data_IF_900834482029
#
_entry.id   IF_900834482029
#
_cell.length_a   1.000
_cell.length_b   1.000
_cell.length_c   1.000
_cell.angle_alpha   90.00
_cell.angle_beta   90.00
_cell.angle_gamma   90.00
#
_symmetry.space_group_name_H-M   'P 1'
#
loop_
_entity.id
_entity.type
_entity.pdbx_description
1 polymer ?
#
# COMPACT_ATOMS: atom_id res chain seq x y z
N UNK A 1 64.16 -35.82 22.83
CA UNK A 1 62.48 -35.54 22.22
C UNK A 1 62.67 -34.28 21.21
N UNK A 2 62.00 -34.39 20.12
CA UNK A 2 61.33 -34.27 19.60
C UNK A 2 61.31 -32.32 19.25
N UNK A 3 62.25 -31.84 17.44
CA UNK A 3 62.03 -31.29 16.38
C UNK A 3 61.43 -29.85 16.77
N UNK A 4 62.32 -28.89 16.39
CA UNK A 4 62.51 -27.74 15.59
C UNK A 4 60.80 -27.53 14.48
N UNK A 5 60.67 -26.34 14.77
CA UNK A 5 60.25 -25.54 13.47
C UNK A 5 60.07 -23.63 13.64
N UNK A 6 61.12 -23.30 13.04
CA UNK A 6 60.72 -22.58 11.63
C UNK A 6 60.01 -21.68 11.89
N UNK A 7 60.36 -20.36 11.76
CA UNK A 7 60.61 -19.20 10.88
C UNK A 7 58.98 -19.13 10.42
N UNK A 8 58.41 -17.42 10.38
CA UNK A 8 58.32 -16.87 8.99
C UNK A 8 57.66 -15.74 9.84
N UNK A 9 58.14 -14.54 9.54
CA UNK A 9 58.34 -13.38 9.01
C UNK A 9 57.56 -12.85 8.25
N UNK A 10 56.35 -11.64 8.29
CA UNK A 10 55.77 -11.21 7.15
C UNK A 10 54.65 -11.48 6.43
N UNK A 11 53.53 -10.43 6.69
CA UNK A 11 52.52 -10.43 5.19
C UNK A 11 51.69 -9.27 5.93
N UNK A 12 51.61 -7.95 5.67
CA UNK A 12 50.89 -7.06 5.86
C UNK A 12 49.58 -7.29 4.57
N UNK A 13 48.41 -6.79 4.78
CA UNK A 13 47.64 -5.97 3.67
C UNK A 13 46.82 -7.36 2.65
N UNK A 14 45.26 -7.13 3.11
CA UNK A 14 44.37 -7.39 2.10
C UNK A 14 43.46 -6.35 2.79
N UNK A 15 42.66 -5.00 2.53
CA UNK A 15 42.47 -5.03 1.35
C UNK A 15 40.97 -5.56 0.74
N UNK A 16 40.31 -4.33 0.73
CA UNK A 16 38.77 -4.59 0.17
C UNK A 16 37.58 -5.50 1.02
N UNK A 17 36.28 -4.58 0.96
CA UNK A 17 35.15 -5.18 0.93
C UNK A 17 34.90 -5.12 1.82
N UNK A 18 34.24 -4.23 2.54
CA UNK A 18 32.80 -3.84 3.27
C UNK A 18 32.02 -2.63 3.37
N UNK A 19 31.62 -2.17 2.31
CA UNK A 19 30.59 -1.93 1.79
C UNK A 19 29.61 -2.68 2.16
N UNK A 20 28.83 -2.54 3.05
CA UNK A 20 27.87 -2.74 3.45
C UNK A 20 26.82 -2.62 2.50
N UNK A 21 26.02 -2.59 1.63
CA UNK A 21 25.24 -2.80 1.13
C UNK A 21 23.80 -2.65 1.44
N UNK A 22 23.75 -1.75 2.75
CA UNK A 22 22.47 -1.56 2.98
C UNK A 22 21.33 -1.35 2.05
N UNK A 23 20.77 -2.06 0.83
CA UNK A 23 19.80 -1.93 0.64
C UNK A 23 19.02 -2.32 1.46
N UNK A 24 19.15 -2.51 2.88
CA UNK A 24 18.09 -2.64 3.67
C UNK A 24 16.58 -2.36 3.18
N UNK A 25 15.80 -3.19 2.71
CA UNK A 25 14.19 -2.48 2.85
C UNK A 25 13.90 -1.85 2.33
N UNK A 26 13.95 -1.18 1.35
CA UNK A 26 12.79 -0.57 0.33
C UNK A 26 11.44 -0.82 1.11
N UNK A 27 11.19 -0.40 2.02
CA UNK A 27 9.99 -0.93 2.69
C UNK A 27 9.13 -0.38 1.65
N UNK A 28 8.37 -1.26 1.00
CA UNK A 28 7.24 -0.82 -0.13
C UNK A 28 6.04 -0.21 0.45
N UNK A 29 6.23 1.17 1.30
CA UNK A 29 5.15 1.84 1.59
C UNK A 29 4.57 1.59 0.07
N UNK A 30 3.37 0.62 0.35
CA UNK A 30 2.82 0.51 -0.95
C UNK A 30 1.34 1.83 -0.75
N UNK A 31 1.83 2.66 -1.50
CA UNK A 31 0.75 3.77 -1.53
C UNK A 31 -0.81 3.97 -1.48
N UNK A 32 -0.88 4.77 -0.41
CA UNK A 32 -2.48 4.93 -0.13
C UNK A 32 -3.06 4.89 -1.56
N UNK A 33 -3.95 3.80 -1.97
CA UNK A 33 -4.69 3.99 -3.27
C UNK A 33 -5.63 4.92 -2.51
N UNK A 34 -6.54 5.82 -3.18
CA UNK A 34 -7.88 6.21 -3.56
C UNK A 34 -8.83 5.66 -4.34
N UNK A 35 -9.95 5.42 -4.05
CA UNK A 35 -10.83 4.93 -4.25
C UNK A 35 -12.06 6.05 -4.66
N UNK A 36 -12.95 6.25 -5.65
CA UNK A 36 -14.07 6.67 -5.58
C UNK A 36 -14.90 6.04 -6.46
N UNK A 37 -16.02 6.27 -5.86
CA UNK A 37 -17.28 5.88 -6.12
C UNK A 37 -17.95 6.21 -7.41
N UNK A 38 -18.55 5.68 -7.99
CA UNK A 38 -18.94 6.00 -9.82
C UNK A 38 -20.30 6.30 -10.05
N UNK A 39 -20.64 5.16 -9.56
CA UNK A 39 -22.46 4.71 -9.67
C UNK A 39 -23.29 6.34 -8.76
N UNK A 40 -23.93 6.16 -9.44
CA UNK A 40 -25.21 7.90 -9.28
C UNK A 40 -25.89 6.71 -8.38
N UNK A 41 -26.24 6.01 -7.88
CA UNK A 41 -27.26 4.83 -7.02
C UNK A 41 -27.14 5.42 -5.53
N UNK A 42 -28.49 5.53 -4.83
CA UNK A 42 -28.42 6.03 -3.61
C UNK A 42 -28.83 4.71 -2.74
N UNK A 43 -28.65 3.57 -3.25
CA UNK A 43 -28.45 1.91 -2.88
C UNK A 43 -26.89 1.10 -2.68
N UNK A 44 -27.12 1.38 -0.84
CA UNK A 44 -26.45 1.26 0.11
C UNK A 44 -25.70 -0.23 -0.38
N UNK A 45 -25.55 -1.32 -1.04
CA UNK A 45 -25.67 -2.63 -1.72
C UNK A 45 -24.44 -2.37 -2.98
N UNK A 46 -24.63 -1.47 -3.92
CA UNK A 46 -24.00 -1.15 -4.32
C UNK A 46 -22.16 -0.42 -4.45
N UNK A 47 -22.26 -0.59 -2.98
CA UNK A 47 -20.69 -0.35 -2.38
C UNK A 47 -19.93 -1.41 -2.53
N UNK A 48 -20.78 -2.87 -2.77
CA UNK A 48 -20.19 -3.73 -2.45
C UNK A 48 -19.48 -4.23 -3.90
N UNK A 49 -20.51 -3.77 -5.11
CA UNK A 49 -20.14 -4.03 -6.25
C UNK A 49 -18.29 -3.44 -6.81
N UNK A 50 -17.83 -3.36 -6.92
CA UNK A 50 -15.99 -3.33 -7.15
C UNK A 50 -16.55 -2.10 -8.60
N UNK A 51 -16.65 -2.78 -9.63
CA UNK A 51 -17.62 -2.08 -10.83
C UNK A 51 -17.84 -0.66 -10.62
N UNK A 52 -18.40 -0.54 -9.52
CA UNK A 52 -18.60 0.99 -9.40
C UNK A 52 -17.88 1.91 -8.45
N UNK A 53 -16.17 1.27 -8.41
CA UNK A 53 -14.78 1.69 -7.84
C UNK A 53 -14.14 1.95 -9.17
N UNK A 54 -13.27 3.07 -9.25
CA UNK A 54 -12.28 3.37 -9.47
C UNK A 54 -11.07 4.14 -9.12
N UNK A 55 -9.78 3.25 -9.17
CA UNK A 55 -8.39 4.17 -8.76
C UNK A 55 -8.36 5.92 -9.48
N UNK A 56 -8.16 6.36 -8.09
CA UNK A 56 -7.83 7.97 -8.38
C UNK A 56 -6.91 8.28 -7.92
N UNK A 57 -6.34 9.61 -7.99
CA UNK A 57 -5.16 10.45 -7.67
C UNK A 57 -5.67 11.39 -6.61
N UNK A 58 -4.96 12.05 -6.17
CA UNK A 58 -5.30 13.32 -5.42
C UNK A 58 -5.76 14.29 -6.34
N UNK A 59 -4.86 14.73 -7.81
CA UNK A 59 -5.19 15.66 -8.63
C UNK A 59 -6.94 15.38 -9.04
N UNK A 60 -7.56 14.30 -9.11
CA UNK A 60 -8.92 13.69 -9.42
C UNK A 60 -10.16 14.70 -8.82
N UNK A 61 -10.96 15.02 -9.87
CA UNK A 61 -12.35 16.12 -8.89
C UNK A 61 -12.90 15.17 -8.24
N UNK A 62 -13.15 15.58 -6.89
CA UNK A 62 -14.59 15.13 -5.89
C UNK A 62 -15.50 14.82 -6.66
N UNK A 63 -16.46 13.85 -6.01
CA UNK A 63 -17.48 13.03 -6.92
C UNK A 63 -19.07 14.78 -6.60
N UNK A 64 -19.05 14.72 -7.82
CA UNK A 64 -20.19 15.92 -7.94
C UNK A 64 -21.65 15.02 -7.45
N UNK A 65 -22.67 16.56 -7.18
CA UNK A 65 -23.44 16.65 -6.13
C UNK A 65 -24.64 15.38 -5.64
N UNK A 66 -24.99 15.00 -4.43
CA UNK A 66 -25.87 14.29 -3.93
C UNK A 66 -26.26 13.06 -3.51
N UNK A 67 -25.95 12.79 -2.23
CA UNK A 67 -26.58 11.41 -1.61
C UNK A 67 -25.51 10.96 -0.55
N UNK A 68 -26.10 10.14 0.44
CA UNK A 68 -25.18 9.88 1.67
C UNK A 68 -24.21 9.30 1.94
N UNK A 69 -24.18 8.69 0.40
CA UNK A 69 -23.00 7.75 0.22
C UNK A 69 -21.65 7.80 -0.30
N UNK A 70 -20.54 6.85 -0.13
CA UNK A 70 -19.33 7.17 -0.31
C UNK A 70 -19.25 7.56 -1.71
N UNK A 71 -18.24 8.90 -1.31
CA UNK A 71 -17.04 9.43 -2.86
C UNK A 71 -16.49 8.84 -2.85
N UNK A 72 -15.37 8.80 -1.98
CA UNK A 72 -13.71 8.76 -1.80
C UNK A 72 -13.64 7.83 -0.48
N UNK A 73 -12.88 6.56 -0.83
CA UNK A 73 -11.73 5.33 0.02
C UNK A 73 -10.66 5.62 -0.05
N UNK A 74 -9.94 5.59 1.00
CA UNK A 74 -8.34 5.41 1.19
C UNK A 74 -8.51 3.76 1.61
N UNK A 75 -7.44 3.33 0.73
CA UNK A 75 -7.33 1.87 1.35
C UNK A 75 -5.91 1.91 0.63
N UNK A 76 -5.21 0.45 1.38
CA UNK A 76 -3.75 0.23 1.39
C UNK A 76 -3.70 -1.00 0.58
N UNK A 77 -3.83 -1.57 -0.88
CA UNK A 77 -4.16 -2.38 -1.46
C UNK A 77 -4.19 -1.93 -2.69
N UNK A 78 -4.20 -3.16 -3.86
CA UNK A 78 -5.01 -2.85 -5.17
C UNK A 78 -6.42 -3.31 -4.96
N UNK A 79 -7.14 -2.90 -6.40
CA UNK A 79 -8.32 -3.07 -6.84
C UNK A 79 -9.05 -4.50 -5.93
N UNK A 80 -8.29 -5.53 -6.20
CA UNK A 80 -8.87 -7.27 -5.67
C UNK A 80 -8.64 -7.09 -4.10
N UNK A 81 -7.48 -6.40 -3.68
CA UNK A 81 -7.53 -6.18 -2.07
C UNK A 81 -8.37 -5.77 -1.73
N UNK A 82 -9.47 -4.26 -2.41
CA UNK A 82 -10.42 -3.65 -2.08
C UNK A 82 -11.43 -4.26 -2.04
N UNK A 83 -11.43 -4.76 -3.24
CA UNK A 83 -12.95 -5.80 -3.68
C UNK A 83 -12.95 -6.76 -2.44
N UNK A 84 -12.61 -7.28 -2.12
CA UNK A 84 -11.98 -8.14 -1.00
C UNK A 84 -12.73 -7.49 0.49
N UNK A 85 -11.72 -6.34 0.60
CA UNK A 85 -12.00 -5.63 1.47
C UNK A 85 -13.57 -4.52 1.64
N UNK A 86 -13.96 -4.30 0.77
CA UNK A 86 -15.41 -3.64 0.99
C UNK A 86 -16.69 -5.42 0.73
N UNK A 87 -16.14 -6.08 0.72
CA UNK A 87 -17.00 -7.38 0.36
C UNK A 87 -17.67 -7.96 1.94
N UNK A 88 -16.13 -7.12 2.70
CA UNK A 88 -16.22 -8.10 4.23
C UNK A 88 -16.74 -6.91 5.20
N UNK A 89 -16.85 -5.76 4.84
CA UNK A 89 -17.49 -4.28 5.78
C UNK A 89 -19.03 -4.38 5.05
N UNK A 90 -19.89 -3.60 6.12
CA UNK A 90 -20.73 -3.36 6.55
C UNK A 90 -20.92 -1.73 5.48
N UNK A 91 -22.11 -1.37 4.47
CA UNK A 91 -21.75 -0.10 4.10
C UNK A 91 -22.30 1.19 5.02
N UNK A 92 -22.57 1.10 5.89
CA UNK A 92 -22.57 2.08 6.99
C UNK A 92 -20.53 2.25 7.46
N UNK A 93 -19.99 0.87 7.48
CA UNK A 93 -19.08 0.97 7.99
C UNK A 93 -17.99 1.69 6.80
N UNK A 94 -17.89 1.73 5.47
CA UNK A 94 -17.85 1.45 4.58
C UNK A 94 -17.70 3.42 4.46
N UNK A 95 -19.20 4.15 4.55
CA UNK A 95 -19.40 5.51 4.91
C UNK A 95 -19.00 6.16 5.63
N UNK A 96 -19.38 5.48 7.00
CA UNK A 96 -18.11 6.47 8.04
C UNK A 96 -17.31 6.31 7.91
N UNK A 97 -15.76 5.24 6.97
CA UNK A 97 -14.35 5.60 6.88
C UNK A 97 -14.47 6.13 5.78
N UNK A 98 -15.42 6.78 5.18
CA UNK A 98 -14.89 7.47 3.89
C UNK A 98 -14.12 8.58 4.05
N UNK A 99 -13.44 8.65 3.09
CA UNK A 99 -12.55 10.11 3.29
C UNK A 99 -13.60 11.21 2.85
N UNK A 100 -14.65 11.01 1.85
CA UNK A 100 -15.46 12.27 1.45
C UNK A 100 -16.85 11.63 1.16
N UNK A 101 -17.81 11.65 1.16
CA UNK A 101 -19.16 11.85 1.30
C UNK A 101 -19.75 12.41 0.01
N UNK A 102 -20.36 12.07 -0.67
CA UNK A 102 -21.50 12.77 -2.20
C UNK A 102 -22.16 13.64 -1.13
N UNK A 103 -21.78 15.16 -2.01
CA UNK A 103 -22.20 16.80 -1.14
C UNK A 103 -23.49 16.75 -2.14
#
# INVERSE_FOLDING_TARGET
MKNRKLMFSLVALIGFGSFFTLNAFKTTTKTVTQYQYLSSSSSEADLHNIANWEEVDSSTPSCGSSGNLVCRYEYNGDINDFNNYISDKSAEFLTDNAVSRKQ
#
